data_IF_021732745986
#
_entry.id   IF_021732745986
#
_cell.length_a   1.000
_cell.length_b   1.000
_cell.length_c   1.000
_cell.angle_alpha   90.00
_cell.angle_beta   90.00
_cell.angle_gamma   90.00
#
_symmetry.space_group_name_H-M   'P 1'
#
loop_
_entity.id
_entity.type
_entity.pdbx_description
1 polymer ?
#
# COMPACT_ATOMS: atom_id res chain seq x y z
N UNK A 1 -5.01 -6.93 31.20
CA UNK A 1 -4.12 -6.55 30.71
C UNK A 1 -3.19 -5.35 30.65
N UNK A 2 -2.47 -4.71 30.84
CA UNK A 2 -1.90 -3.58 31.13
C UNK A 2 -1.88 -3.25 29.61
N UNK A 3 -2.64 -1.99 29.35
CA UNK A 3 -2.89 -0.92 28.29
C UNK A 3 -1.49 -0.77 27.81
N UNK A 4 -0.47 -1.61 26.62
CA UNK A 4 0.18 -0.66 26.68
C UNK A 4 -0.03 0.55 25.33
N UNK A 5 0.54 1.45 26.45
CA UNK A 5 -0.12 2.90 25.66
C UNK A 5 0.39 3.11 23.87
N UNK A 6 -0.45 3.25 23.30
CA UNK A 6 -0.32 3.90 21.82
C UNK A 6 0.65 4.43 21.38
N UNK A 7 1.65 3.88 20.46
CA UNK A 7 3.11 5.02 19.64
C UNK A 7 2.16 6.21 19.81
N UNK A 8 3.08 7.32 20.87
CA UNK A 8 2.23 8.62 20.46
C UNK A 8 2.77 9.57 19.23
N UNK A 9 3.85 9.07 18.22
CA UNK A 9 4.04 9.45 16.51
C UNK A 9 2.76 8.82 15.70
N UNK A 10 2.15 7.46 15.96
CA UNK A 10 0.72 7.34 15.71
C UNK A 10 -0.16 8.02 15.76
N UNK A 11 -0.17 8.01 17.36
CA UNK A 11 -1.61 8.47 17.78
C UNK A 11 -1.69 10.09 16.80
N UNK A 12 -0.68 10.72 17.04
CA UNK A 12 -0.74 12.50 16.18
C UNK A 12 -0.73 12.27 15.12
N UNK A 13 -0.54 11.24 14.28
CA UNK A 13 -0.71 11.03 13.15
C UNK A 13 -2.26 10.79 12.49
N UNK A 14 -2.70 10.17 13.29
CA UNK A 14 -4.39 10.01 13.14
C UNK A 14 -4.90 10.58 13.22
N UNK A 15 -4.70 11.38 14.52
CA UNK A 15 -5.35 12.45 14.46
C UNK A 15 -5.35 13.96 13.62
N UNK A 16 -4.28 13.81 13.37
CA UNK A 16 -3.41 14.78 11.85
C UNK A 16 -4.56 14.58 10.61
N UNK A 17 -4.68 13.21 10.45
CA UNK A 17 -5.17 12.77 9.19
C UNK A 17 -6.97 12.81 9.41
N UNK A 18 -7.39 12.89 10.50
CA UNK A 18 -8.68 12.95 11.14
C UNK A 18 -9.68 14.09 10.90
N UNK A 19 -8.43 15.20 10.65
CA UNK A 19 -8.96 16.78 11.16
C UNK A 19 -8.64 17.43 9.65
N UNK A 20 -7.81 16.44 8.55
CA UNK A 20 -7.07 17.48 7.59
C UNK A 20 -8.10 16.56 6.15
N UNK A 21 -8.06 18.15 5.26
CA UNK A 21 -8.66 18.10 4.18
C UNK A 21 -8.03 17.09 3.34
N UNK A 22 -9.05 16.06 2.84
CA UNK A 22 -8.65 14.88 1.67
C UNK A 22 -7.59 15.10 1.12
N UNK A 23 -7.24 16.44 0.29
CA UNK A 23 -5.84 16.94 -0.50
C UNK A 23 -4.74 16.55 0.17
N UNK A 24 -4.59 16.74 1.59
CA UNK A 24 -3.59 16.51 2.67
C UNK A 24 -3.55 15.47 2.88
N UNK A 25 -4.34 14.43 3.09
CA UNK A 25 -3.72 13.22 3.79
C UNK A 25 -2.59 12.55 3.02
N UNK A 26 -2.35 12.49 1.51
CA UNK A 26 -1.66 11.50 1.40
C UNK A 26 -0.23 11.97 1.56
N UNK A 27 0.09 13.39 1.54
CA UNK A 27 1.15 14.02 2.09
C UNK A 27 1.32 13.76 3.74
N UNK A 28 0.23 13.66 4.75
CA UNK A 28 0.65 13.25 5.95
C UNK A 28 0.83 11.85 6.53
N UNK A 29 0.19 10.89 5.52
CA UNK A 29 0.61 9.42 5.91
C UNK A 29 2.30 9.08 4.91
N UNK A 30 2.76 9.59 4.07
CA UNK A 30 4.46 9.48 4.05
C UNK A 30 5.04 9.94 5.51
N UNK A 31 4.62 10.93 6.96
CA UNK A 31 5.38 10.67 8.13
C UNK A 31 5.09 9.12 8.44
N UNK A 32 4.27 8.17 8.40
CA UNK A 32 4.72 6.78 8.54
C UNK A 32 5.76 6.23 7.97
N UNK A 33 6.46 6.41 6.62
CA UNK A 33 8.23 6.29 6.16
C UNK A 33 9.05 6.35 7.23
N UNK A 34 8.73 7.70 7.82
CA UNK A 34 10.13 8.26 8.79
C UNK A 34 9.67 7.26 10.04
N UNK A 35 8.56 7.20 10.65
CA UNK A 35 8.52 6.41 12.07
C UNK A 35 8.95 4.97 11.58
N UNK A 36 8.55 4.27 10.65
CA UNK A 36 9.27 3.01 10.15
C UNK A 36 10.71 2.61 10.40
N UNK A 37 11.13 3.93 9.40
CA UNK A 37 12.76 3.71 8.65
C UNK A 37 13.68 3.74 10.66
N UNK A 38 12.79 4.83 11.34
CA UNK A 38 13.73 5.34 12.32
C UNK A 38 13.76 4.07 13.59
N UNK A 39 12.58 2.83 13.41
CA UNK A 39 12.44 2.28 14.36
C UNK A 39 13.07 1.13 13.75
N UNK A 40 13.92 0.09 14.74
CA UNK A 40 15.00 -1.43 14.11
C UNK A 40 14.30 -2.19 13.57
N UNK A 41 14.74 -2.75 12.70
CA UNK A 41 14.10 -4.05 11.98
C UNK A 41 14.05 -4.89 12.76
N UNK A 42 12.57 -5.89 13.21
CA UNK A 42 13.07 -6.95 13.84
C UNK A 42 12.60 -6.91 15.57
N UNK A 43 12.46 -5.44 15.88
CA UNK A 43 12.14 -5.10 17.40
C UNK A 43 10.34 -5.22 17.66
N UNK A 44 10.65 -5.82 18.89
CA UNK A 44 9.21 -5.53 19.40
C UNK A 44 8.85 -3.96 19.48
N UNK A 45 9.17 -2.77 18.84
CA UNK A 45 8.43 -1.85 19.14
C UNK A 45 7.97 -1.63 17.48
N UNK A 46 8.76 -1.93 16.83
CA UNK A 46 8.30 -1.99 14.94
C UNK A 46 7.21 -2.85 15.14
N UNK A 47 6.83 -4.13 15.89
CA UNK A 47 5.61 -4.69 15.76
C UNK A 47 4.51 -3.78 16.32
N UNK A 48 4.70 -3.30 17.30
CA UNK A 48 3.76 -2.67 18.16
C UNK A 48 3.40 -1.35 17.08
N UNK A 49 4.19 -0.64 16.67
CA UNK A 49 4.15 0.26 15.76
C UNK A 49 3.05 0.62 14.29
N UNK A 50 3.54 -0.60 13.45
CA UNK A 50 2.84 -1.49 12.83
C UNK A 50 1.67 -2.14 13.26
N UNK A 51 1.42 -2.65 14.66
CA UNK A 51 -0.01 -2.52 15.21
C UNK A 51 -0.70 -1.38 14.93
N UNK A 52 -0.46 -0.15 15.59
CA UNK A 52 -0.74 0.81 16.37
C UNK A 52 -0.99 1.50 14.67
N UNK A 53 -0.51 1.48 13.79
CA UNK A 53 -0.60 1.66 12.38
C UNK A 53 -2.08 1.10 11.92
N UNK A 54 -2.01 -0.31 12.29
CA UNK A 54 -3.53 -0.77 11.57
C UNK A 54 -4.91 -0.76 12.70
N UNK A 55 -4.59 -0.34 14.16
CA UNK A 55 -5.60 -0.38 14.84
C UNK A 55 -6.54 0.90 14.69
N UNK A 56 -5.36 2.42 14.07
CA UNK A 56 -5.95 3.97 13.92
C UNK A 56 -6.26 3.84 12.21
N UNK A 57 -6.51 2.65 11.18
CA UNK A 57 -7.25 2.71 10.26
C UNK A 57 -6.08 3.08 9.11
N UNK A 58 -4.82 3.46 9.68
CA UNK A 58 -3.64 4.49 8.40
C UNK A 58 -3.83 3.48 7.32
N UNK A 59 -3.42 2.46 7.87
CA UNK A 59 -3.14 1.35 6.43
C UNK A 59 -4.69 1.41 5.54
N UNK A 60 -5.86 1.57 5.59
CA UNK A 60 -6.96 1.80 5.33
C UNK A 60 -6.72 3.11 4.40
N UNK A 61 -6.22 4.03 4.83
CA UNK A 61 -5.91 5.47 4.66
C UNK A 61 -5.35 5.32 3.00
N UNK A 62 -3.93 4.63 3.61
CA UNK A 62 -3.21 4.35 2.21
C UNK A 62 -3.71 4.28 1.22
N UNK A 63 -4.47 2.69 1.61
CA UNK A 63 -5.41 2.15 0.49
C UNK A 63 -6.46 2.76 -0.20
N UNK A 64 -7.18 3.61 0.63
CA UNK A 64 -7.87 4.65 -0.29
C UNK A 64 -7.34 5.58 -0.89
N UNK A 65 -5.92 6.21 -0.24
CA UNK A 65 -5.67 7.08 -1.11
C UNK A 65 -5.05 6.46 -3.17
N UNK A 66 -4.64 5.26 -2.64
CA UNK A 66 -3.94 4.92 -3.87
C UNK A 66 -5.20 4.12 -4.75
N UNK A 67 -5.88 4.49 -4.30
CA UNK A 67 -7.47 3.65 -5.21
C UNK A 67 -7.97 4.69 -5.86
N UNK A 68 -7.95 5.99 -5.53
CA UNK A 68 -8.35 7.52 -5.71
C UNK A 68 -7.55 7.86 -7.71
N UNK A 69 -7.96 8.82 -8.47
CA UNK A 69 -7.06 9.10 -9.31
C UNK A 69 -5.84 9.25 -9.19
N UNK A 70 -4.54 9.37 -9.38
CA UNK A 70 -3.38 9.28 -9.69
C UNK A 70 -2.93 10.75 -10.17
N UNK A 71 -3.82 11.11 -10.55
CA UNK A 71 -3.63 12.44 -11.39
C UNK A 71 -4.05 13.75 -10.07
N UNK A 72 -4.64 13.32 -9.14
CA UNK A 72 -5.42 14.13 -8.12
C UNK A 72 -4.59 14.33 -6.80
N UNK A 73 -3.66 13.36 -6.67
CA UNK A 73 -2.59 13.17 -5.64
C UNK A 73 -1.28 14.06 -5.54
N UNK A 74 -1.37 14.85 -4.60
CA UNK A 74 -0.69 15.81 -4.90
C UNK A 74 1.26 14.79 -4.17
N UNK A 75 1.90 15.70 -5.43
CA UNK A 75 3.57 14.90 -5.34
C UNK A 75 3.38 13.69 -6.92
N UNK A 76 2.05 13.67 -7.33
CA UNK A 76 1.58 12.16 -8.08
C UNK A 76 2.25 11.11 -7.90
N UNK A 77 3.42 10.37 -8.83
CA UNK A 77 3.91 8.96 -9.01
C UNK A 77 4.61 9.10 -7.84
N UNK A 78 5.38 9.97 -7.44
CA UNK A 78 6.48 9.98 -6.16
C UNK A 78 5.85 9.92 -4.78
N UNK A 79 4.26 10.52 -4.78
CA UNK A 79 3.71 10.10 -3.63
C UNK A 79 3.31 8.89 -3.10
N UNK A 80 2.56 8.26 -5.15
CA UNK A 80 2.23 7.11 -5.12
C UNK A 80 3.20 5.89 -4.74
N UNK A 81 4.86 5.79 -5.16
CA UNK A 81 5.19 4.96 -4.98
C UNK A 81 5.30 4.96 -3.38
N UNK A 82 5.67 6.11 -2.84
CA UNK A 82 6.18 5.83 -1.37
C UNK A 82 5.08 5.60 -0.28
N UNK A 83 3.34 5.84 -0.45
CA UNK A 83 2.92 5.19 0.25
C UNK A 83 2.30 3.55 -0.29
N UNK A 84 3.02 2.86 -1.58
CA UNK A 84 2.45 1.57 -2.05
C UNK A 84 3.91 0.75 -1.14
N UNK A 85 5.02 1.72 -0.83
CA UNK A 85 6.22 1.23 -0.21
C UNK A 85 5.95 1.19 1.38
N UNK A 86 5.18 2.21 1.62
CA UNK A 86 4.41 2.26 3.30
C UNK A 86 3.06 0.99 3.41
N UNK A 87 2.63 0.93 2.47
CA UNK A 87 1.67 0.18 2.65
C UNK A 87 1.86 -1.65 2.67
N UNK A 88 2.80 -1.89 1.72
CA UNK A 88 3.38 -3.38 1.77
C UNK A 88 4.07 -3.33 2.97
N UNK A 89 5.72 -2.20 3.59
CA UNK A 89 6.16 -2.76 4.31
C UNK A 89 5.13 -3.47 5.94
N UNK A 90 3.49 -1.93 6.09
CA UNK A 90 3.02 -2.20 6.99
C UNK A 90 2.46 -3.75 7.40
N UNK A 91 1.80 -3.97 6.06
CA UNK A 91 1.31 -5.45 6.08
C UNK A 91 2.22 -6.53 6.34
N UNK A 92 3.34 -6.48 5.93
CA UNK A 92 4.62 -7.64 6.01
C UNK A 92 5.04 -7.95 7.83
N UNK A 93 4.23 -8.82 8.15
CA UNK A 93 4.55 -9.13 9.85
C UNK A 93 3.73 -8.64 10.90
N UNK A 94 2.38 -8.21 10.14
CA UNK A 94 1.62 -7.68 10.93
C UNK A 94 1.17 -8.79 11.57
N UNK A 95 0.14 -8.65 12.78
CA UNK A 95 -0.26 -9.66 13.79
C UNK A 95 -1.85 -8.83 13.84
N UNK A 96 -2.62 -9.19 13.37
CA UNK A 96 -3.99 -8.25 12.87
C UNK A 96 -5.05 -8.89 14.08
N UNK A 97 -4.68 -10.03 15.09
CA UNK A 97 -5.69 -10.16 16.14
C UNK A 97 -7.12 -11.01 15.94
N UNK A 98 -7.61 -9.74 16.16
CA UNK A 98 -9.38 -10.07 16.21
C UNK A 98 -9.90 -9.93 14.44
N UNK A 99 -9.17 -8.56 14.22
CA UNK A 99 -9.36 -8.60 12.50
C UNK A 99 -8.72 -9.24 11.21
N UNK A 100 -8.24 -10.05 11.88
CA UNK A 100 -7.58 -11.21 10.68
C UNK A 100 -8.60 -11.82 9.75
N UNK A 101 -9.65 -12.23 9.71
CA UNK A 101 -10.70 -12.28 8.48
C UNK A 101 -10.47 -11.09 7.80
N UNK A 102 -10.61 -10.16 8.67
CA UNK A 102 -11.19 -8.88 7.51
C UNK A 102 -9.46 -8.18 6.76
N UNK A 103 -8.52 -8.96 7.64
CA UNK A 103 -7.10 -8.11 7.06
C UNK A 103 -6.60 -9.26 5.52
N UNK A 104 -7.01 -10.34 5.81
CA UNK A 104 -6.56 -11.30 5.04
C UNK A 104 -7.74 -11.15 4.06
N UNK A 105 -8.82 -11.18 3.88
CA UNK A 105 -9.50 -11.67 2.89
C UNK A 105 -10.07 -10.48 2.35
N UNK A 106 -9.82 -9.17 2.76
CA UNK A 106 -10.15 -7.51 2.21
C UNK A 106 -8.99 -7.00 2.15
N UNK A 107 -8.52 -6.42 3.07
CA UNK A 107 -7.17 -5.69 3.36
C UNK A 107 -6.09 -6.17 1.72
N UNK A 108 -5.58 -6.89 2.61
CA UNK A 108 -4.73 -7.78 1.17
C UNK A 108 -4.91 -7.92 0.33
N UNK A 109 -6.00 -8.83 -0.44
CA UNK A 109 -5.91 -8.81 -2.03
C UNK A 109 -6.54 -7.09 -2.06
N UNK A 110 -7.34 -6.54 -1.99
CA UNK A 110 -7.57 -5.01 -2.79
C UNK A 110 -6.26 -4.24 -2.71
N UNK A 111 -5.33 -4.83 -1.34
CA UNK A 111 -3.80 -3.49 -1.74
C UNK A 111 -3.02 -4.87 -2.92
N UNK A 112 -2.83 -5.92 -3.01
CA UNK A 112 -2.25 -6.13 -4.00
C UNK A 112 -3.22 -6.02 -5.34
N UNK A 113 -4.47 -5.64 -5.50
CA UNK A 113 -5.34 -5.49 -6.99
C UNK A 113 -4.63 -4.29 -7.44
N UNK A 114 -4.96 -3.26 -5.93
CA UNK A 114 -4.30 -1.67 -6.19
C UNK A 114 -2.98 -1.45 -7.20
N UNK A 115 -1.83 -2.07 -6.38
CA UNK A 115 -0.47 -2.03 -7.28
C UNK A 115 -0.54 -2.82 -8.73
N UNK A 116 -1.34 -4.19 -8.73
CA UNK A 116 -1.23 -3.99 -10.09
C UNK A 116 -1.81 -2.98 -11.09
N UNK A 117 -3.09 -2.28 -10.93
CA UNK A 117 -3.70 -1.16 -11.58
C UNK A 117 -2.62 0.23 -11.47
N UNK A 118 -2.18 0.65 -10.62
CA UNK A 118 -1.02 0.86 -10.66
C UNK A 118 -0.06 0.65 -11.42
N UNK A 119 0.80 -0.53 -11.59
CA UNK A 119 1.50 -1.14 -12.41
C UNK A 119 1.20 -0.71 -14.12
N UNK A 120 -0.11 -1.08 -14.18
CA UNK A 120 -0.92 -0.99 -15.10
C UNK A 120 -0.28 0.90 -15.63
N UNK A 121 -1.46 1.48 -15.00
CA UNK A 121 -1.66 2.82 -15.29
C UNK A 121 -0.31 3.49 -15.25
N UNK A 122 1.44 3.02 -15.26
CA UNK A 122 2.90 3.43 -15.38
C UNK A 122 2.58 2.81 -16.44
N UNK A 123 2.66 1.93 -16.59
CA UNK A 123 3.58 1.48 -18.30
C UNK A 123 2.25 2.05 -19.18
N UNK A 124 1.20 2.29 -19.16
CA UNK A 124 0.31 3.14 -19.70
C UNK A 124 0.91 4.59 -20.04
N UNK A 125 1.46 5.64 -18.94
CA UNK A 125 2.30 6.62 -18.79
C UNK A 125 3.72 6.49 -19.88
N UNK A 126 4.40 5.30 -19.73
CA UNK A 126 5.72 4.92 -20.25
C UNK A 126 5.41 4.66 -21.66
N UNK A 127 4.27 4.13 -22.33
CA UNK A 127 4.09 3.84 -23.51
C UNK A 127 4.02 5.49 -24.32
N UNK A 128 2.81 6.36 -23.55
CA UNK A 128 3.00 7.46 -24.17
C UNK A 128 4.01 8.69 -23.97
N UNK A 129 4.45 8.24 -23.03
CA UNK A 129 5.55 9.30 -22.54
C UNK A 129 6.64 9.24 -24.19
N UNK A 130 7.03 10.70 -24.52
CA UNK A 130 7.43 11.23 -25.29
C UNK A 130 9.22 11.26 -25.43
N UNK A 131 9.66 11.78 -24.34
CA UNK A 131 10.87 12.07 -23.65
C UNK A 131 11.73 10.94 -22.87
N UNK A 132 13.23 10.47 -23.16
CA UNK A 132 13.59 9.76 -22.43
C UNK A 132 13.55 9.59 -20.74
N UNK A 133 14.15 11.17 -20.20
CA UNK A 133 14.17 11.47 -18.90
C UNK A 133 12.38 11.00 -18.14
N UNK A 134 11.52 11.53 -18.51
CA UNK A 134 10.25 11.13 -18.45
C UNK A 134 9.93 9.45 -18.35
N UNK A 135 10.44 8.89 -19.38
CA UNK A 135 10.95 7.31 -19.32
C UNK A 135 11.41 6.73 -18.10
N UNK A 136 12.47 7.45 -18.04
CA UNK A 136 13.43 7.00 -16.65
C UNK A 136 12.80 6.66 -15.64
N UNK A 137 12.08 8.24 -15.57
CA UNK A 137 11.46 8.07 -13.73
C UNK A 137 9.96 7.46 -13.87
N UNK A 138 8.91 7.02 -14.73
CA UNK A 138 8.21 6.11 -14.93
C UNK A 138 8.28 4.66 -14.38
N UNK A 139 9.38 4.11 -14.99
CA UNK A 139 10.66 3.25 -15.19
C UNK A 139 10.58 3.17 -13.36
N UNK A 140 11.72 4.14 -13.06
CA UNK A 140 12.15 3.43 -11.56
C UNK A 140 10.72 3.67 -10.52
N UNK A 141 9.45 4.64 -10.96
CA UNK A 141 8.38 4.44 -10.37
C UNK A 141 7.61 3.19 -10.38
N UNK A 142 7.74 2.30 -11.73
CA UNK A 142 7.37 1.24 -11.94
C UNK A 142 7.81 -0.31 -11.03
N UNK A 143 9.21 0.09 -10.61
CA UNK A 143 9.88 -0.95 -10.22
C UNK A 143 9.74 -0.52 -9.26
N UNK A 144 9.71 0.48 -7.64
CA UNK A 144 8.88 0.34 -6.68
C UNK A 144 8.03 0.32 -6.41
N UNK A 145 6.36 0.07 -7.44
CA UNK A 145 5.61 -0.99 -7.36
C UNK A 145 5.43 -2.17 -7.37
N UNK A 146 5.81 -2.20 -7.96
CA UNK A 146 6.43 -3.98 -8.72
C UNK A 146 7.25 -4.33 -7.46
N UNK A 147 8.52 -3.80 -6.88
CA UNK A 147 9.39 -4.05 -5.85
C UNK A 147 8.26 -4.30 -4.59
N UNK A 148 7.27 -3.40 -4.02
CA UNK A 148 5.92 -3.34 -2.99
C UNK A 148 5.47 -4.33 -3.01
N UNK A 149 5.01 -4.53 -4.69
CA UNK A 149 3.85 -6.02 -4.54
C UNK A 149 4.89 -7.25 -4.26
N UNK A 150 6.29 -7.60 -5.13
CA UNK A 150 6.51 -8.81 -4.40
C UNK A 150 6.82 -8.62 -2.85
N UNK A 151 7.05 -7.82 -1.99
CA UNK A 151 7.38 -8.07 -0.74
C UNK A 151 6.16 -8.33 0.18
N UNK A 152 4.90 -7.53 -0.73
CA UNK A 152 4.04 -8.02 0.15
C UNK A 152 3.33 -9.55 -0.09
N UNK A 153 3.03 -9.94 -1.57
CA UNK A 153 3.29 -11.57 -1.68
C UNK A 153 4.56 -12.30 -0.91
N UNK A 154 5.93 -12.39 -0.82
CA UNK A 154 6.23 -12.92 -0.29
C UNK A 154 6.19 -12.84 1.39
N UNK A 155 5.70 -12.05 1.94
CA UNK A 155 4.92 -12.05 2.89
C UNK A 155 3.46 -12.75 3.44
N UNK A 156 3.34 -13.03 2.53
CA UNK A 156 1.85 -13.58 2.80
C UNK A 156 2.22 -14.56 1.27
N UNK A 157 2.28 -15.48 1.37
CA UNK A 157 2.07 -16.58 0.52
C UNK A 157 0.61 -17.10 0.12
N UNK A 158 -0.03 -16.44 1.51
CA UNK A 158 -1.58 -17.23 1.02
C UNK A 158 -2.35 -16.28 0.18
N UNK A 159 -1.89 -15.28 -0.51
CA UNK A 159 -2.27 -14.38 -1.50
C UNK A 159 -1.84 -15.31 -2.93
N UNK A 160 -0.84 -16.20 -3.05
CA UNK A 160 -0.52 -17.20 -4.25
C UNK A 160 -1.40 -17.95 -3.90
N UNK A 161 -1.72 -18.48 -3.05
CA UNK A 161 -2.68 -19.71 -2.66
C UNK A 161 -3.67 -19.66 -2.98
N UNK A 162 -4.40 -18.85 -2.42
CA UNK A 162 -5.90 -18.04 -3.11
C UNK A 162 -6.22 -17.61 -4.16
N UNK A 163 -5.02 -17.78 -5.11
CA UNK A 163 -5.27 -17.97 -6.95
C UNK A 163 -5.62 -18.95 -7.63
N UNK A 164 -5.51 -20.17 -6.85
CA UNK A 164 -5.39 -21.63 -6.93
C UNK A 164 -6.63 -21.98 -6.56
N UNK A 165 -7.64 -20.73 -5.57
CA UNK A 165 -8.91 -21.48 -5.42
C UNK A 165 -9.81 -20.62 -6.16
N UNK A 166 -9.65 -19.81 -7.06
CA UNK A 166 -10.54 -18.79 -7.94
C UNK A 166 -9.92 -19.11 -9.19
N UNK A 167 -10.27 -20.23 -9.80
CA UNK A 167 -10.07 -20.73 -11.36
C UNK A 167 -11.68 -19.88 -11.85
N UNK A 168 -12.04 -19.35 -12.04
CA UNK A 168 -13.23 -18.56 -11.96
C UNK A 168 -13.53 -17.02 -12.69
N UNK A 169 -12.44 -16.14 -12.69
CA UNK A 169 -11.89 -14.93 -13.23
C UNK A 169 -11.04 -14.85 -14.25
N UNK A 170 -10.56 -15.70 -14.97
CA UNK A 170 -9.61 -15.62 -15.89
C UNK A 170 -9.87 -16.33 -17.56
N UNK A 171 -11.61 -15.84 -17.67
CA UNK A 171 -12.18 -16.46 -18.78
C UNK A 171 -13.21 -15.36 -20.05
N UNK A 172 -13.27 -14.22 -18.93
CA UNK A 172 -14.09 -12.95 -19.90
C UNK A 172 -13.61 -12.36 -20.57
N UNK A 173 -12.26 -12.19 -21.34
CA UNK A 173 -12.14 -11.66 -22.06
C UNK A 173 -11.01 -11.74 -23.20
N UNK A 174 -11.10 -13.44 -23.62
CA UNK A 174 -10.51 -13.71 -24.58
C UNK A 174 -11.20 -14.58 -25.73
N UNK A 175 -12.58 -14.28 -25.83
CA UNK A 175 -13.14 -14.72 -27.28
C UNK A 175 -14.29 -13.54 -27.59
N UNK A 176 -13.83 -12.79 -27.94
CA UNK A 176 -14.14 -12.04 -29.21
C UNK A 176 -13.20 -11.32 -30.60
N UNK A 177 -13.44 -12.06 -31.64
CA UNK A 177 -12.60 -11.44 -32.66
C UNK A 177 -11.57 -12.51 -32.44
N UNK A 178 -11.28 -13.46 -33.56
CA UNK A 178 -11.52 -13.58 -35.40
C UNK A 178 -11.73 -15.09 -35.47
#
# INVERSE_FOLDING_TARGET
MKAMGTDPRILSLAAEVAISPEQNVPVILLKLKEIINNTPFGSSELKKVKQDIYCYDLIRYCLLVLSQDCSRIQGGWTTISQLTQILSHCCVGLEPGEDAEEFYNELLPSAAENFLVLGRQLQTCFINAAKGEEKDALLHFFEIVTDSLFWLLGGHVQLIQNGKKKDILIDSHCRVTH
#
